data_IF_648679187676
#
_entry.id   IF_648679187676
#
_cell.length_a   1.000
_cell.length_b   1.000
_cell.length_c   1.000
_cell.angle_alpha   90.00
_cell.angle_beta   90.00
_cell.angle_gamma   90.00
#
_symmetry.space_group_name_H-M   'P 1'
#
loop_
_entity.id
_entity.type
_entity.pdbx_description
1 polymer ?
#
# COMPACT_ATOMS: atom_id res chain seq x y z
N UNK A 1 26.95 31.45 5.15
CA UNK A 1 26.74 31.59 4.03
C UNK A 1 25.33 30.82 3.17
N UNK A 2 24.84 30.30 2.59
CA UNK A 2 24.13 29.04 1.52
C UNK A 2 23.76 29.82 0.78
N UNK A 3 24.10 29.92 -0.80
CA UNK A 3 23.58 30.07 -1.49
C UNK A 3 22.94 28.80 -2.36
N UNK A 4 21.85 28.32 -2.06
CA UNK A 4 20.92 27.52 -3.02
C UNK A 4 20.54 27.59 -3.90
N UNK A 5 20.44 27.94 -5.43
CA UNK A 5 20.33 28.10 -6.67
C UNK A 5 19.24 26.59 -6.83
N UNK A 6 18.24 27.20 -6.89
CA UNK A 6 16.95 25.68 -7.29
C UNK A 6 16.82 26.32 -8.82
N UNK A 7 17.39 25.39 -9.76
CA UNK A 7 16.91 25.40 -11.08
C UNK A 7 15.58 24.46 -11.30
N UNK A 8 14.44 24.65 -11.77
CA UNK A 8 13.31 23.64 -11.88
C UNK A 8 13.90 22.18 -12.76
N UNK A 9 12.94 21.16 -13.03
CA UNK A 9 12.68 20.03 -14.04
C UNK A 9 13.92 19.30 -13.96
N UNK A 10 13.59 18.11 -13.22
CA UNK A 10 13.38 16.74 -14.07
C UNK A 10 13.18 15.86 -13.24
N UNK A 11 12.18 15.02 -13.32
CA UNK A 11 11.65 13.79 -12.81
C UNK A 11 12.62 13.02 -11.61
N UNK A 12 12.71 13.51 -10.51
CA UNK A 12 13.29 12.54 -9.96
C UNK A 12 13.00 11.07 -9.36
N UNK A 13 13.45 9.96 -10.46
CA UNK A 13 13.64 8.75 -10.83
C UNK A 13 14.56 8.51 -9.45
N UNK A 14 13.86 8.49 -8.45
CA UNK A 14 14.38 8.07 -6.77
C UNK A 14 14.91 6.88 -6.68
N UNK A 15 16.44 6.43 -7.18
CA UNK A 15 16.95 5.41 -7.21
C UNK A 15 16.98 5.12 -5.27
N UNK A 16 15.89 4.44 -4.84
CA UNK A 16 16.56 3.50 -3.73
C UNK A 16 17.78 2.18 -3.91
N UNK A 17 18.63 2.83 -3.91
CA UNK A 17 19.86 1.42 -3.69
C UNK A 17 20.05 0.65 -2.59
N UNK A 18 18.96 -0.35 -2.42
CA UNK A 18 19.25 -1.55 -1.48
C UNK A 18 17.69 -2.55 -1.43
N UNK A 19 17.93 -3.21 -2.49
CA UNK A 19 17.28 -4.51 -2.63
C UNK A 19 17.64 -5.51 -3.73
N UNK A 20 17.89 -6.10 -3.35
CA UNK A 20 18.51 -7.55 -4.28
C UNK A 20 17.82 -7.99 -5.38
N UNK A 21 17.40 -7.97 -6.44
CA UNK A 21 16.56 -8.51 -7.22
C UNK A 21 15.38 -9.38 -6.96
N UNK A 22 14.89 -9.14 -6.39
CA UNK A 22 13.27 -9.82 -6.25
C UNK A 22 12.62 -9.37 -7.47
N UNK A 23 12.86 -11.54 -7.95
CA UNK A 23 11.58 -10.98 -8.70
C UNK A 23 10.20 -10.63 -8.66
N UNK A 24 9.84 -10.00 -9.64
CA UNK A 24 9.05 -9.04 -9.36
C UNK A 24 7.78 -10.01 -9.95
N UNK A 25 7.63 -10.43 -9.27
CA UNK A 25 6.43 -11.32 -8.89
C UNK A 25 4.81 -10.35 -8.94
N UNK A 26 4.10 -11.03 -9.62
CA UNK A 26 2.63 -10.20 -9.80
C UNK A 26 1.91 -10.11 -8.64
N UNK A 27 0.62 -9.15 -8.36
CA UNK A 27 -0.09 -9.99 -7.27
C UNK A 27 -0.71 -10.96 -7.30
N UNK A 28 -1.47 -11.32 -8.31
CA UNK A 28 -1.94 -12.46 -8.84
C UNK A 28 -1.15 -13.82 -8.05
N UNK A 29 0.14 -13.96 -8.26
CA UNK A 29 0.79 -15.20 -7.94
C UNK A 29 1.31 -14.89 -6.12
N UNK A 30 1.71 -13.67 -5.89
CA UNK A 30 1.57 -13.36 -4.17
C UNK A 30 0.38 -13.77 -3.74
N UNK A 31 -1.07 -13.51 -4.68
CA UNK A 31 -2.18 -14.46 -3.59
C UNK A 31 -2.15 -16.11 -3.95
N UNK A 32 -1.45 -16.70 -4.72
CA UNK A 32 -1.62 -18.29 -5.06
C UNK A 32 -0.40 -18.63 -3.61
N UNK A 33 0.21 -17.68 -3.15
CA UNK A 33 1.30 -17.89 -1.90
C UNK A 33 0.56 -18.38 -0.84
N UNK A 34 0.90 -19.57 0.25
CA UNK A 34 0.63 -19.75 1.80
C UNK A 34 0.47 -17.83 2.61
N UNK A 35 -0.33 -17.99 3.29
CA UNK A 35 -0.05 -16.82 4.30
C UNK A 35 1.14 -16.45 4.19
N UNK A 36 1.98 -17.24 5.05
CA UNK A 36 3.45 -17.14 6.24
C UNK A 36 4.36 -16.71 4.53
N UNK A 37 3.82 -17.07 3.53
CA UNK A 37 4.87 -16.26 2.43
C UNK A 37 4.82 -15.22 1.82
N UNK A 38 3.17 -14.66 1.45
CA UNK A 38 2.51 -13.60 1.39
C UNK A 38 3.01 -12.54 2.82
N UNK A 39 3.64 -12.83 3.50
CA UNK A 39 3.75 -11.75 4.76
C UNK A 39 5.17 -11.37 4.43
N UNK A 40 5.98 -12.08 4.43
CA UNK A 40 7.26 -12.14 4.17
C UNK A 40 7.59 -10.89 3.07
N UNK A 41 6.82 -11.19 1.51
CA UNK A 41 6.95 -10.16 0.61
C UNK A 41 6.40 -9.05 0.74
N UNK A 42 5.06 -8.85 1.34
CA UNK A 42 3.98 -7.85 1.82
C UNK A 42 4.46 -7.13 3.07
N UNK A 43 5.62 -7.37 4.29
CA UNK A 43 5.75 -6.80 5.25
C UNK A 43 6.47 -5.33 4.80
N UNK A 44 7.10 -5.19 3.59
CA UNK A 44 7.55 -3.93 3.86
C UNK A 44 6.48 -2.95 3.36
N UNK A 45 5.53 -3.57 3.08
CA UNK A 45 4.35 -2.33 2.42
C UNK A 45 3.70 -1.75 3.76
N UNK A 46 3.43 -2.82 4.82
CA UNK A 46 2.77 -3.04 5.45
C UNK A 46 2.46 -1.16 6.51
N UNK A 47 3.48 -0.53 6.81
CA UNK A 47 3.22 0.71 7.36
C UNK A 47 2.87 1.61 6.56
N UNK A 48 3.26 1.65 5.46
CA UNK A 48 2.95 2.85 4.34
C UNK A 48 1.86 2.56 4.19
N UNK A 49 0.99 1.23 4.04
CA UNK A 49 -0.77 1.15 3.57
C UNK A 49 -1.11 1.60 4.63
N UNK A 50 -0.92 1.24 6.58
CA UNK A 50 -1.53 1.82 7.72
C UNK A 50 -1.63 3.52 7.54
N UNK A 51 -0.85 3.82 6.88
CA UNK A 51 -0.58 5.73 6.96
C UNK A 51 -1.71 5.74 5.82
N UNK A 52 -1.80 4.94 4.85
CA UNK A 52 -2.36 5.62 3.70
C UNK A 52 -4.37 5.19 4.00
N UNK A 53 -4.68 4.10 4.74
CA UNK A 53 -5.59 4.23 4.84
C UNK A 53 -6.04 4.99 6.87
N UNK A 54 -4.88 5.73 7.33
CA UNK A 54 -5.76 6.54 8.10
C UNK A 54 -5.85 8.17 7.76
N UNK A 55 -5.14 8.28 6.62
CA UNK A 55 -4.94 10.03 5.69
C UNK A 55 -5.87 9.73 4.90
N UNK A 56 -6.26 8.85 3.92
CA UNK A 56 -7.57 8.76 2.85
C UNK A 56 -8.78 8.10 3.45
N UNK A 57 -9.86 9.03 3.43
CA UNK A 57 -10.97 8.36 3.63
C UNK A 57 -11.79 7.69 2.41
N UNK A 58 -10.96 7.77 1.39
CA UNK A 58 -11.96 6.69 0.57
C UNK A 58 -11.49 4.88 0.93
N UNK A 59 -10.30 4.93 1.24
CA UNK A 59 -10.11 3.59 1.80
C UNK A 59 -10.71 2.96 3.17
N UNK A 60 -11.29 3.73 3.11
CA UNK A 60 -11.94 3.33 4.87
C UNK A 60 -13.67 3.58 4.70
N UNK A 61 -14.48 3.78 3.17
CA UNK A 61 -15.50 3.70 2.49
C UNK A 61 -16.29 2.33 3.15
N UNK A 62 -15.87 1.48 3.89
CA UNK A 62 -16.70 0.13 4.12
C UNK A 62 -16.63 0.55 5.84
N UNK A 63 -16.37 1.92 6.29
CA UNK A 63 -16.50 1.90 8.19
C UNK A 63 -18.12 3.16 7.82
N UNK A 64 -18.71 3.53 6.86
CA UNK A 64 -19.83 4.29 6.26
C UNK A 64 -21.15 3.28 5.98
N UNK A 65 -20.81 2.10 5.83
CA UNK A 65 -22.20 0.96 5.92
C UNK A 65 -22.28 0.64 7.21
N UNK A 66 -23.09 1.45 7.80
CA UNK A 66 -23.67 1.10 9.32
C UNK A 66 -24.36 -0.39 9.28
N UNK A 67 -24.29 -0.95 10.26
CA UNK A 67 -23.73 -2.47 10.18
C UNK A 67 -25.25 -3.47 10.17
N UNK A 68 -26.41 -2.25 9.82
CA UNK A 68 -27.94 -2.60 9.63
C UNK A 68 -28.19 -2.99 8.33
N UNK A 69 -27.42 -3.71 7.47
CA UNK A 69 -27.62 -4.14 6.55
C UNK A 69 -27.49 -5.54 6.08
N UNK A 70 -27.05 -6.25 6.98
CA UNK A 70 -26.75 -7.42 7.26
C UNK A 70 -27.85 -8.62 7.60
N UNK A 71 -28.96 -7.65 8.25
CA UNK A 71 -30.40 -8.54 8.57
C UNK A 71 -31.43 -8.82 7.58
N UNK A 72 -30.26 -9.74 6.49
CA UNK A 72 -31.74 -10.32 5.67
C UNK A 72 -32.64 -11.17 6.11
N UNK A 73 -33.71 -10.67 6.52
CA UNK A 73 -34.79 -10.86 7.17
C UNK A 73 -35.42 -11.93 6.38
N UNK A 74 -35.06 -13.16 6.73
CA UNK A 74 -35.72 -14.43 5.85
C UNK A 74 -36.20 -15.19 7.50
N UNK A 75 -37.41 -15.14 7.79
CA UNK A 75 -38.30 -16.14 8.29
C UNK A 75 -39.02 -16.95 7.42
#
# INVERSE_FOLDING_TARGET
MIKFVVSPTSKVFGIISNTQQQQRISLQEIAQLPVAERHKILVPFIAATAEDFLNDPELTEFAVLDGEDWEMEND
#
